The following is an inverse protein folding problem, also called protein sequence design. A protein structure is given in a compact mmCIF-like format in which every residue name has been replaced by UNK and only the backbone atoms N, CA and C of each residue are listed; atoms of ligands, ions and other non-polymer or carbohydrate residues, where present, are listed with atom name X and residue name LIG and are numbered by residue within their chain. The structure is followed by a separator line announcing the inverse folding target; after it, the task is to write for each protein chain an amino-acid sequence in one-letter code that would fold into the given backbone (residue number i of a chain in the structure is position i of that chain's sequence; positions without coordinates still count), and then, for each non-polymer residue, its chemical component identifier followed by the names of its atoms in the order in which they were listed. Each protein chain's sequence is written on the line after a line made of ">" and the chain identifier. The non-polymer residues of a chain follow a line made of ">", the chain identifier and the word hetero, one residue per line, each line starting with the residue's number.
data_IF_400463727088
#
_entry.id   IF_400463727088
#
_cell.length_a   1.000
_cell.length_b   1.000
_cell.length_c   1.000
_cell.angle_alpha   90.00
_cell.angle_beta   90.00
_cell.angle_gamma   90.00
#
_symmetry.space_group_name_H-M   'P 1'
#
loop_
_entity.id
_entity.type
_entity.pdbx_description
1 polymer ?
#
# COMPACT_ATOMS: atom_id res chain seq x y z
N UNK A 1 -5.54 -22.21 -17.48
CA UNK A 1 -5.43 -20.84 -18.25
C UNK A 1 -4.25 -20.42 -18.14
N UNK A 2 -3.51 -19.30 -18.92
CA UNK A 2 -2.33 -19.69 -19.89
C UNK A 2 -1.65 -18.26 -18.56
N UNK A 3 -0.60 -18.51 -18.17
CA UNK A 3 -0.07 -17.62 -17.02
C UNK A 3 -0.41 -15.71 -18.08
N UNK A 4 0.03 -15.64 -19.23
CA UNK A 4 -0.17 -14.42 -19.95
C UNK A 4 -1.19 -13.95 -19.84
N UNK A 5 -2.52 -15.01 -19.83
CA UNK A 5 -4.20 -14.46 -19.53
C UNK A 5 -4.69 -13.96 -18.12
N UNK A 6 -4.03 -14.66 -17.33
CA UNK A 6 -4.51 -14.48 -16.25
C UNK A 6 -3.74 -12.57 -15.68
N UNK A 7 -2.38 -12.44 -16.42
CA UNK A 7 -1.54 -11.27 -16.60
C UNK A 7 -2.65 -10.19 -17.24
N UNK A 8 -2.88 -10.41 -18.11
CA UNK A 8 -3.45 -9.23 -19.02
C UNK A 8 -4.70 -9.04 -18.63
N UNK A 9 -5.75 -9.98 -17.94
CA UNK A 9 -7.06 -9.86 -17.25
C UNK A 9 -6.73 -9.35 -15.65
N UNK A 10 -5.55 -9.47 -15.35
CA UNK A 10 -5.49 -9.18 -13.82
C UNK A 10 -4.89 -7.12 -14.00
N UNK A 11 -4.15 -6.93 -15.15
CA UNK A 11 -4.47 -6.35 -15.68
C UNK A 11 -5.26 -4.77 -15.94
N UNK A 12 -6.15 -5.37 -16.60
CA UNK A 12 -7.23 -4.84 -16.88
C UNK A 12 -8.12 -4.82 -15.88
N UNK A 13 -8.38 -5.46 -14.74
CA UNK A 13 -9.01 -5.18 -13.38
C UNK A 13 -7.96 -4.05 -12.98
N UNK A 14 -6.76 -4.28 -13.00
CA UNK A 14 -6.36 -2.85 -12.14
C UNK A 14 -6.59 -1.34 -13.07
N UNK A 15 -6.54 -1.39 -14.22
CA UNK A 15 -6.99 -0.25 -15.01
C UNK A 15 -7.84 0.62 -15.02
N UNK A 16 -8.90 -0.63 -14.59
CA UNK A 16 -10.72 -0.25 -14.54
C UNK A 16 -10.74 0.44 -12.97
N UNK A 17 -9.82 -0.31 -11.82
CA UNK A 17 -10.05 0.77 -11.06
C UNK A 17 -9.47 1.88 -10.95
N UNK A 18 -7.67 2.55 -11.54
CA UNK A 18 -7.25 3.24 -11.67
C UNK A 18 -8.36 4.40 -12.01
N UNK A 19 -8.81 4.08 -13.38
CA UNK A 19 -9.75 4.97 -14.20
C UNK A 19 -11.09 5.21 -13.21
N UNK A 20 -11.34 4.75 -11.95
CA UNK A 20 -12.51 5.27 -10.99
C UNK A 20 -11.38 7.04 -9.77
N UNK A 21 -10.30 6.02 -10.15
CA UNK A 21 -9.36 7.28 -9.06
C UNK A 21 -8.84 8.21 -9.83
N UNK A 22 -8.08 8.20 -11.02
CA UNK A 22 -7.92 9.44 -12.22
C UNK A 22 -9.00 10.00 -12.98
N UNK A 23 -9.95 10.00 -13.09
CA UNK A 23 -11.31 10.54 -13.82
C UNK A 23 -12.10 11.32 -12.60
N UNK A 24 -11.84 11.10 -11.14
CA UNK A 24 -12.84 11.75 -9.97
C UNK A 24 -11.78 12.81 -10.01
N UNK A 25 -12.94 14.20 -9.77
CA UNK A 25 -12.23 15.19 -9.52
C UNK A 25 -11.35 15.19 -8.35
N UNK A 26 -12.50 15.17 -7.41
CA UNK A 26 -12.25 14.72 -6.13
C UNK A 26 -12.61 13.64 -5.31
N UNK A 27 -12.29 13.24 -4.53
CA UNK A 27 -12.55 12.12 -3.40
C UNK A 27 -14.06 11.35 -3.77
N UNK A 28 -14.94 12.61 -3.08
CA UNK A 28 -16.36 12.49 -3.30
C UNK A 28 -17.09 12.24 -4.19
N UNK A 29 -16.35 12.09 -5.71
CA UNK A 29 -16.53 11.33 -6.86
C UNK A 29 -16.75 10.07 -7.18
N UNK A 30 -15.76 9.00 -6.34
CA UNK A 30 -15.40 7.98 -6.01
C UNK A 30 -16.53 7.63 -5.30
N UNK A 31 -17.36 6.75 -5.73
CA UNK A 31 -18.68 5.31 -5.80
C UNK A 31 -17.93 4.57 -5.18
N UNK A 32 -18.30 4.22 -3.45
CA UNK A 32 -18.06 3.48 -3.04
C UNK A 32 -18.61 1.42 -3.34
N UNK A 33 -19.48 1.65 -3.77
CA UNK A 33 -19.90 0.50 -4.16
C UNK A 33 -19.31 -0.10 -5.24
N UNK A 34 -18.91 0.94 -6.51
CA UNK A 34 -18.25 0.12 -7.62
C UNK A 34 -16.75 0.14 -7.20
N UNK A 35 -16.14 0.41 -6.06
CA UNK A 35 -14.88 0.38 -6.02
C UNK A 35 -15.04 -1.12 -5.37
N UNK A 36 -16.18 -1.67 -4.69
CA UNK A 36 -16.06 -2.85 -3.75
C UNK A 36 -16.36 -3.77 -4.99
N UNK A 37 -17.18 -3.78 -6.09
CA UNK A 37 -17.18 -4.59 -6.84
C UNK A 37 -15.46 -5.27 -7.67
N UNK A 38 -15.22 -4.10 -8.11
CA UNK A 38 -13.67 -4.19 -8.70
C UNK A 38 -12.65 -4.84 -7.59
N UNK A 39 -12.79 -4.50 -6.34
CA UNK A 39 -11.92 -5.24 -5.29
C UNK A 39 -12.28 -6.82 -5.15
N UNK A 40 -13.60 -7.27 -5.71
CA UNK A 40 -13.55 -8.39 -5.64
C UNK A 40 -12.94 -9.28 -7.09
N UNK A 41 -13.45 -8.82 -8.07
CA UNK A 41 -12.59 -8.78 -9.50
C UNK A 41 -11.16 -8.96 -9.25
N UNK A 42 -10.39 -8.22 -8.84
CA UNK A 42 -9.02 -8.09 -8.46
C UNK A 42 -8.40 -9.08 -7.49
N UNK A 43 -9.17 -9.23 -6.78
CA UNK A 43 -8.83 -10.41 -5.47
C UNK A 43 -8.80 -11.45 -6.28
N UNK A 44 -9.79 -11.67 -7.22
CA UNK A 44 -10.45 -13.19 -7.50
C UNK A 44 -9.21 -13.10 -8.97
N UNK A 45 -8.12 -12.18 -9.42
CA UNK A 45 -7.43 -12.26 -10.47
C UNK A 45 -6.19 -12.77 -9.54
N UNK A 46 -5.88 -12.07 -8.43
CA UNK A 46 -4.57 -12.01 -7.63
C UNK A 46 -4.55 -13.65 -7.05
N UNK A 47 -5.64 -14.28 -6.57
CA UNK A 47 -5.72 -15.57 -6.14
C UNK A 47 -5.02 -16.42 -7.02
N UNK A 48 -5.21 -16.12 -8.76
CA UNK A 48 -4.79 -16.93 -9.49
C UNK A 48 -3.27 -16.86 -9.70
N UNK A 49 -3.06 -15.33 -10.07
CA UNK A 49 -1.63 -15.09 -9.87
C UNK A 49 -0.79 -15.34 -9.28
N UNK A 50 -1.33 -15.42 -8.16
CA UNK A 50 -0.27 -15.81 -6.51
C UNK A 50 -0.40 -17.00 -5.92
N UNK A 51 -1.10 -17.97 -6.85
CA UNK A 51 -1.48 -19.53 -6.52
C UNK A 51 -0.19 -19.86 -6.66
N UNK A 52 1.03 -19.50 -7.47
CA UNK A 52 1.67 -20.08 -7.26
C UNK A 52 3.29 -19.63 -6.30
N UNK A 53 3.85 -20.41 -5.37
CA UNK A 53 4.99 -19.93 -4.59
C UNK A 53 5.83 -20.25 -5.51
N UNK A 54 6.14 -19.13 -6.38
CA UNK A 54 7.42 -18.59 -6.75
C UNK A 54 7.27 -17.15 -7.72
N UNK A 55 8.24 -16.62 -7.47
CA UNK A 55 8.58 -15.74 -7.88
C UNK A 55 7.62 -15.18 -9.44
N UNK A 56 7.24 -14.06 -10.09
CA UNK A 56 6.24 -13.44 -10.82
C UNK A 56 7.47 -13.48 -12.30
N UNK A 57 8.30 -13.56 -12.13
CA UNK A 57 9.54 -13.56 -12.76
C UNK A 57 10.02 -15.18 -13.53
N UNK A 58 9.80 -15.77 -12.22
CA UNK A 58 10.41 -17.09 -12.25
C UNK A 58 9.27 -17.83 -13.01
N UNK A 59 7.79 -17.17 -13.19
CA UNK A 59 7.30 -18.68 -13.64
C UNK A 59 7.14 -17.54 -14.86
N UNK A 60 6.88 -16.01 -15.48
CA UNK A 60 6.92 -15.39 -16.48
C UNK A 60 7.78 -16.28 -17.76
N UNK A 61 8.99 -16.69 -17.38
CA UNK A 61 9.79 -17.55 -18.07
C UNK A 61 9.28 -18.89 -17.74
N UNK A 62 8.91 -19.82 -17.20
CA UNK A 62 8.44 -20.97 -16.85
C UNK A 62 7.45 -20.92 -18.13
N UNK A 63 6.52 -19.91 -18.21
CA UNK A 63 5.15 -19.69 -19.29
C UNK A 63 6.24 -19.60 -20.23
N UNK A 64 7.29 -19.05 -20.49
CA UNK A 64 8.00 -18.69 -22.20
C UNK A 64 7.85 -17.01 -22.52
N UNK A 65 7.68 -16.56 -21.01
CA UNK A 65 7.37 -15.20 -21.12
C UNK A 65 8.69 -13.94 -21.38
N UNK A 66 8.92 -13.32 -22.36
CA UNK A 66 10.15 -12.86 -22.42
C UNK A 66 10.02 -11.55 -21.90
N UNK A 67 9.08 -11.18 -22.50
CA UNK A 67 8.75 -9.67 -21.97
C UNK A 67 8.90 -9.41 -20.35
N UNK A 68 9.27 -9.62 -19.50
CA UNK A 68 9.35 -9.68 -17.90
C UNK A 68 9.33 -8.14 -17.41
N UNK A 69 9.81 -6.93 -18.55
CA UNK A 69 9.19 -5.78 -17.64
C UNK A 69 7.84 -4.94 -17.75
N UNK A 70 7.22 -5.66 -18.79
CA UNK A 70 5.70 -5.93 -18.66
C UNK A 70 5.34 -6.68 -18.06
N UNK A 71 5.67 -7.68 -17.58
CA UNK A 71 5.16 -8.59 -16.09
C UNK A 71 5.18 -7.97 -15.08
N UNK A 72 6.32 -7.30 -14.72
CA UNK A 72 6.86 -6.57 -13.48
C UNK A 72 5.80 -5.08 -13.48
N UNK A 73 5.83 -4.63 -14.11
CA UNK A 73 4.81 -3.69 -14.12
C UNK A 73 3.43 -3.50 -14.43
N UNK A 74 2.88 -4.60 -14.74
CA UNK A 74 1.89 -5.34 -14.27
C UNK A 74 1.08 -5.78 -13.06
N UNK A 75 1.93 -6.87 -12.76
CA UNK A 75 2.27 -7.26 -10.96
C UNK A 75 2.31 -5.60 -10.13
N UNK A 76 2.90 -4.92 -10.54
CA UNK A 76 2.92 -3.74 -9.13
C UNK A 76 1.44 -2.90 -9.66
N UNK A 77 1.21 -2.47 -10.53
CA UNK A 77 0.03 -1.89 -11.24
C UNK A 77 -1.27 -3.08 -9.88
N UNK A 78 -1.28 -3.84 -10.31
CA UNK A 78 -2.09 -4.94 -9.04
C UNK A 78 -1.90 -5.34 -8.20
N UNK A 79 -0.71 -4.87 -7.19
CA UNK A 79 -0.56 -4.77 -6.30
C UNK A 79 -1.36 -3.04 -5.61
N UNK A 80 -1.03 -2.14 -6.44
CA UNK A 80 -1.24 -0.46 -6.31
C UNK A 80 -2.86 -0.63 -6.61
N UNK A 81 -3.47 -1.41 -7.06
CA UNK A 81 -5.09 -1.42 -7.26
C UNK A 81 -5.61 -2.29 -6.00
N UNK A 82 -5.03 -3.40 -5.49
CA UNK A 82 -5.67 -4.09 -4.29
C UNK A 82 -5.34 -3.05 -3.16
N UNK A 83 -4.11 -2.34 -2.96
CA UNK A 83 -4.17 -1.50 -1.71
C UNK A 83 -4.63 -0.42 -2.14
N UNK A 84 -5.14 0.24 -3.44
CA UNK A 84 -6.09 1.42 -3.59
C UNK A 84 -7.74 0.93 -3.09
N UNK A 85 -7.83 0.03 -3.43
CA UNK A 85 -9.11 -0.79 -2.54
C UNK A 85 -9.58 -0.99 -1.61
N UNK A 86 -8.25 -1.61 -1.15
CA UNK A 86 -8.09 -1.79 0.60
C UNK A 86 -8.02 -0.72 1.22
N UNK A 87 -7.53 0.42 0.88
CA UNK A 87 -8.03 1.95 1.78
C UNK A 87 -9.05 2.17 1.68
N UNK A 88 -10.28 2.11 0.52
CA UNK A 88 -11.48 2.55 0.10
C UNK A 88 -12.38 1.75 1.37
N UNK A 89 -12.44 0.30 1.38
CA UNK A 89 -13.35 -0.55 2.18
C UNK A 89 -12.88 -0.47 3.40
N UNK A 90 -11.86 0.22 3.85
CA UNK A 90 -11.19 0.49 5.44
C UNK A 90 -10.81 -0.98 6.26
N UNK A 91 -10.62 -1.96 5.24
CA UNK A 91 -9.82 -3.26 5.48
C UNK A 91 -7.98 -3.39 5.97
N UNK A 92 -7.94 -4.31 6.71
CA UNK A 92 -6.34 -4.44 6.40
C UNK A 92 -5.52 -3.68 6.23
N UNK A 93 -5.20 -2.90 7.30
CA UNK A 93 -4.28 -1.68 7.41
C UNK A 93 -2.88 -2.37 7.94
N UNK A 94 -3.05 -3.46 8.59
CA UNK A 94 -1.44 -4.29 8.26
C UNK A 94 -0.87 -4.84 7.90
N UNK A 95 -1.63 -5.47 6.61
CA UNK A 95 -0.98 -5.71 5.07
C UNK A 95 -0.32 -4.56 4.67
N UNK A 96 -1.80 -3.53 4.93
CA UNK A 96 -1.11 -2.16 3.21
C UNK A 96 0.37 -1.27 4.65
N UNK A 97 0.67 -1.53 5.30
CA UNK A 97 1.75 -1.10 6.56
C UNK A 97 3.36 -1.99 5.86
N UNK A 98 2.91 -3.07 6.03
CA UNK A 98 4.12 -4.06 6.04
C UNK A 98 4.50 -3.93 4.45
N UNK A 99 3.98 -4.16 3.36
CA UNK A 99 4.38 -3.82 2.00
C UNK A 99 4.47 -2.58 1.52
N UNK A 100 4.48 -1.32 1.63
CA UNK A 100 4.14 0.11 1.48
C UNK A 100 5.32 0.17 0.59
N UNK A 101 6.75 0.45 1.15
CA UNK A 101 7.86 0.37 0.72
C UNK A 101 8.39 -0.89 -0.33
N UNK A 102 8.40 -2.22 0.28
CA UNK A 102 9.17 -2.68 -0.42
C UNK A 102 8.36 -3.94 -1.43
N UNK A 103 7.04 -3.11 -1.72
CA UNK A 103 5.84 -3.80 -2.81
C UNK A 103 5.17 -2.57 -3.35
N UNK A 104 4.66 -1.49 -2.84
CA UNK A 104 3.64 -0.33 -2.93
C UNK A 104 4.65 0.88 -3.96
N UNK A 105 5.17 0.94 -3.12
CA UNK A 105 6.11 2.33 -3.98
C UNK A 105 7.54 1.92 -4.76
N UNK A 106 7.47 2.62 -5.57
CA UNK A 106 9.10 2.54 -6.70
C UNK A 106 9.74 3.36 -6.24
N UNK A 107 11.11 2.35 -5.81
CA UNK A 107 12.38 2.96 -5.09
C UNK A 107 12.69 4.49 -5.06
N UNK A 108 12.40 4.99 -6.34
CA UNK A 108 12.91 6.65 -6.77
C UNK A 108 11.90 7.79 -6.45
N UNK A 109 11.05 6.99 -5.25
CA UNK A 109 9.99 7.73 -4.57
C UNK A 109 9.66 7.32 -3.20
N UNK A 110 10.93 6.61 -2.52
CA UNK A 110 10.71 6.47 -1.02
C UNK A 110 11.32 7.53 -0.33
N UNK A 111 11.49 8.32 -0.70
CA UNK A 111 12.16 9.63 -0.20
C UNK A 111 11.52 10.52 0.03
N UNK A 112 10.14 10.82 -0.60
CA UNK A 112 9.79 12.07 -1.42
C UNK A 112 8.70 12.27 0.22
N UNK A 113 8.77 13.35 0.54
CA UNK A 113 7.63 13.47 1.62
C UNK A 113 6.41 13.50 1.16
N UNK A 114 5.51 13.74 0.01
CA UNK A 114 4.10 13.62 -0.27
C UNK A 114 4.13 11.90 0.41
N UNK A 115 4.74 11.02 -0.09
CA UNK A 115 5.14 9.48 0.46
C UNK A 115 5.53 8.82 1.62
N UNK A 116 5.58 9.60 2.19
CA UNK A 116 6.72 9.47 3.88
C UNK A 116 5.31 9.89 4.58
N UNK A 117 4.69 11.11 4.21
CA UNK A 117 3.09 11.30 5.02
C UNK A 117 2.29 10.67 4.78
N UNK A 118 1.76 9.67 3.06
CA UNK A 118 0.64 8.68 3.61
C UNK A 118 1.28 7.54 4.10
N UNK A 119 2.81 6.93 4.28
CA UNK A 119 3.01 6.05 4.91
C UNK A 119 2.84 6.27 6.31
N UNK A 120 2.92 7.50 6.75
CA UNK A 120 2.97 7.75 8.20
C UNK A 120 1.41 7.79 8.48
N UNK A 121 0.48 8.15 7.39
CA UNK A 121 -0.88 8.22 7.79
C UNK A 121 -1.37 6.81 8.42
N UNK A 122 -1.49 5.84 7.06
CA UNK A 122 -1.46 4.65 6.50
C UNK A 122 -1.16 4.04 8.27
N UNK A 123 0.48 3.89 9.13
CA UNK A 123 0.72 3.57 10.61
C UNK A 123 -0.46 3.93 11.29
N UNK A 124 -0.81 5.16 11.19
CA UNK A 124 -1.57 5.91 12.70
C UNK A 124 -2.59 5.15 12.49
N UNK A 125 -3.69 4.94 10.89
CA UNK A 125 -4.82 4.12 11.16
C UNK A 125 -4.36 3.00 11.10
N UNK A 126 -3.48 2.43 11.08
CA UNK A 126 -3.50 0.54 11.24
C UNK A 126 -3.42 0.79 13.35
N UNK A 127 -2.29 1.39 13.77
CA UNK A 127 -2.52 1.90 15.32
C UNK A 127 -3.84 1.90 15.59
N UNK A 128 -4.48 2.90 15.43
CA UNK A 128 -5.86 2.95 16.00
C UNK A 128 -6.81 1.42 15.49
N UNK A 129 -6.80 1.30 14.59
CA UNK A 129 -7.65 0.30 14.21
C UNK A 129 -7.33 -0.73 14.93
N UNK A 130 -6.25 -1.18 15.30
CA UNK A 130 -5.74 -2.66 16.52
C UNK A 130 -6.24 -2.34 17.43
N UNK A 131 -6.05 -0.86 18.56
CA UNK A 131 -6.42 -1.02 19.68
C UNK A 131 -8.30 -0.44 19.42
N UNK A 132 -8.80 -0.29 19.18
CA UNK A 132 -10.21 0.15 18.58
C UNK A 132 -11.13 -0.60 19.64
N UNK A 133 -10.54 -1.75 19.77
CA UNK A 133 -11.56 -2.68 21.12
C UNK A 133 -11.23 -1.99 22.76
N UNK A 134 -10.37 -1.67 22.73
CA UNK A 134 -9.53 -1.42 23.61
C UNK A 134 -9.36 0.10 24.08
N UNK A 135 -9.88 1.42 23.08
CA UNK A 135 -9.72 2.18 23.27
C UNK A 135 -9.65 3.20 24.40
N UNK A 136 -10.30 2.99 25.49
CA UNK A 136 -10.61 3.52 26.68
C UNK A 136 -9.31 2.95 28.17
N UNK A 137 -8.42 2.07 27.39
CA UNK A 137 -7.52 1.28 28.45
C UNK A 137 -6.35 2.01 27.85
N UNK A 138 -6.03 2.70 26.43
CA UNK A 138 -4.87 3.05 26.06
C UNK A 138 -4.85 4.97 25.40
N UNK A 139 -3.42 5.63 26.17
CA UNK A 139 -3.21 6.91 26.13
C UNK A 139 -2.71 6.99 24.69
N UNK A 140 -2.55 8.43 24.36
CA UNK A 140 -1.80 8.93 23.41
C UNK A 140 -0.55 8.56 22.66
N UNK A 141 0.08 8.00 23.97
CA UNK A 141 1.50 7.58 24.06
C UNK A 141 1.59 6.37 23.53
N UNK A 142 0.42 5.52 24.14
CA UNK A 142 0.78 3.98 23.74
C UNK A 142 0.29 3.73 22.27
N UNK A 143 -0.36 4.89 21.56
CA UNK A 143 -0.42 4.63 20.33
C UNK A 143 0.75 5.31 19.45
N UNK A 144 1.17 6.46 19.84
CA UNK A 144 2.35 6.97 19.67
C UNK A 144 3.98 6.01 19.32
N UNK A 145 4.14 4.96 20.54
CA UNK A 145 5.03 4.01 21.10
C UNK A 145 4.89 2.58 19.97
N UNK A 146 3.39 2.83 19.71
CA UNK A 146 2.78 1.75 18.66
C UNK A 146 3.34 1.59 17.15
N UNK A 147 3.19 3.11 16.87
CA UNK A 147 3.50 3.33 15.76
C UNK A 147 4.70 3.48 15.65
N UNK A 148 5.88 3.90 16.79
CA UNK A 148 7.05 3.62 16.31
C UNK A 148 7.45 2.07 16.27
N UNK A 149 7.16 1.75 16.66
CA UNK A 149 7.87 -0.25 16.89
C UNK A 149 7.52 -0.53 15.42
N UNK A 150 6.37 0.30 14.52
CA UNK A 150 6.03 -0.79 13.71
C UNK A 150 6.74 -0.06 12.38
N UNK A 151 6.79 1.48 12.74
CA UNK A 151 7.47 1.74 11.70
C UNK A 151 9.30 1.18 11.79
N UNK A 152 9.60 0.93 12.69
CA UNK A 152 11.15 0.21 12.43
C UNK A 152 11.31 -1.06 12.14
N UNK A 153 9.77 -1.84 12.58
CA UNK A 153 9.93 -3.13 12.08
C UNK A 153 10.00 -3.33 10.71
N UNK A 154 8.79 -2.22 9.82
CA UNK A 154 8.73 -2.09 8.49
C UNK A 154 9.80 -1.53 8.14
N UNK A 155 10.49 -1.20 8.59
CA UNK A 155 11.97 -0.12 7.83
C UNK A 155 13.27 -0.99 8.05
N UNK A 156 13.13 -1.92 8.67
CA UNK A 156 14.21 -2.87 8.93
C UNK A 156 15.40 -2.95 7.89
N UNK A 157 15.00 -2.99 6.72
CA UNK A 157 15.53 -3.62 5.60
C UNK A 157 15.49 -2.60 4.50
N UNK A 158 15.07 -1.13 4.88
CA UNK A 158 15.25 0.00 4.19
C UNK A 158 16.48 0.84 4.42
N UNK A 159 16.84 1.46 3.32
CA UNK A 159 18.30 2.63 3.32
C UNK A 159 18.53 3.57 4.67
N UNK A 160 19.39 3.62 5.36
CA UNK A 160 19.91 4.16 6.63
C UNK A 160 18.85 5.91 6.47
N UNK A 161 19.31 6.46 5.09
CA UNK A 161 18.87 7.78 5.07
C UNK A 161 17.30 8.16 5.04
N UNK A 162 16.84 6.80 4.40
CA UNK A 162 15.10 6.19 4.46
C UNK A 162 14.37 6.56 5.57
N UNK A 163 15.34 5.95 6.62
CA UNK A 163 14.73 5.12 7.94
C UNK A 163 14.86 6.40 8.58
N UNK A 164 15.88 7.16 8.50
CA UNK A 164 16.32 9.02 9.21
C UNK A 164 15.00 9.59 9.12
N UNK A 165 14.50 10.08 7.58
CA UNK A 165 13.85 10.49 7.36
C UNK A 165 12.61 10.25 7.49
N UNK A 166 11.79 9.20 7.72
CA UNK A 166 10.64 8.80 8.10
C UNK A 166 10.49 9.38 9.62
N UNK A 167 12.06 8.76 9.91
CA UNK A 167 11.94 8.97 11.71
C UNK A 167 11.70 10.44 12.14
N UNK A 168 12.62 11.22 11.54
CA UNK A 168 12.58 12.85 11.35
C UNK A 168 10.65 13.61 11.38
N UNK A 169 10.30 13.24 10.33
CA UNK A 169 8.86 13.42 10.07
C UNK A 169 7.54 12.94 11.04
N UNK A 170 8.51 11.73 11.46
CA UNK A 170 6.88 10.91 12.61
C UNK A 170 7.47 11.95 13.53
N UNK A 171 8.35 12.36 14.08
CA UNK A 171 8.90 13.22 15.17
C UNK A 171 8.46 14.25 15.21
N UNK A 172 8.21 15.07 14.25
CA UNK A 172 7.78 16.70 13.87
C UNK A 172 6.51 16.51 13.71
N UNK A 173 5.87 15.47 13.30
CA UNK A 173 4.27 15.67 12.74
C UNK A 173 3.71 14.91 14.36
N UNK A 174 4.04 13.74 15.34
CA UNK A 174 3.42 12.97 16.35
C UNK A 174 4.29 13.10 17.56
N UNK A 175 5.34 13.68 17.05
CA UNK A 175 6.50 14.13 19.01
C UNK A 175 6.06 14.67 19.76
N UNK A 176 5.35 15.69 19.94
CA UNK A 176 4.42 15.95 20.48
C UNK A 176 3.24 15.91 21.21
N UNK A 177 2.42 14.92 20.90
CA UNK A 177 1.50 14.43 21.60
C UNK A 177 1.05 13.74 22.44
N UNK A 178 2.16 13.12 22.61
CA UNK A 178 2.32 12.31 23.58
C UNK A 178 1.64 13.21 24.88
N UNK A 179 1.03 13.96 25.21
CA UNK A 179 0.66 14.91 26.32
C UNK A 179 -1.14 15.17 26.07
N UNK A 180 -1.17 14.80 24.67
CA UNK A 180 -2.54 15.15 24.41
C UNK A 180 -3.91 14.19 24.88
N UNK A 181 -4.74 14.43 24.91
CA UNK A 181 -6.22 13.28 25.36
C UNK A 181 -6.47 12.70 23.87
N UNK A 182 -6.49 11.37 23.86
CA UNK A 182 -6.73 10.44 22.97
C UNK A 182 -7.98 11.06 21.73
N UNK A 183 -8.79 11.57 22.55
CA UNK A 183 -9.95 11.93 21.86
C UNK A 183 -9.78 13.19 20.99
N UNK A 184 -8.61 14.27 21.32
CA UNK A 184 -8.08 14.79 20.39
C UNK A 184 -7.43 14.49 19.35
N UNK A 185 -7.03 13.23 18.62
CA UNK A 185 -6.99 13.01 17.84
C UNK A 185 -7.89 12.52 16.75
N UNK A 186 -8.92 12.42 17.15
CA UNK A 186 -9.93 12.13 16.28
C UNK A 186 -9.97 12.74 14.69
N UNK A 187 -8.79 13.55 14.24
CA UNK A 187 -9.14 13.93 13.28
C UNK A 187 -7.69 13.53 12.60
N UNK A 188 -6.78 13.12 13.36
CA UNK A 188 -5.51 12.24 12.96
C UNK A 188 -5.84 10.81 12.18
N UNK A 189 -7.41 10.44 12.84
CA UNK A 189 -7.86 8.91 12.76
C UNK A 189 -8.69 8.72 11.86
N UNK A 190 -8.96 9.72 11.26
CA UNK A 190 -9.73 10.18 9.91
C UNK A 190 -9.55 8.98 9.23
N UNK A 191 -10.23 7.96 8.79
CA UNK A 191 -10.11 6.91 7.47
C UNK A 191 -9.93 8.19 6.55
N UNK A 192 -10.42 9.04 5.78
CA UNK A 192 -10.57 10.03 4.83
C UNK A 192 -9.36 10.40 4.68
N UNK A 193 -7.94 10.91 5.96
CA UNK A 193 -6.76 11.52 6.12
C UNK A 193 -5.93 10.29 5.11
N UNK A 194 -6.05 9.60 5.08
CA UNK A 194 -5.26 8.26 4.26
C UNK A 194 -5.46 7.79 2.88
N UNK A 195 -6.62 7.90 2.58
CA UNK A 195 -7.52 8.22 0.93
C UNK A 195 -7.02 9.43 0.67
N UNK A 196 -7.31 10.59 1.16
CA UNK A 196 -7.07 12.06 0.25
C UNK A 196 -5.73 11.68 0.37
N UNK A 197 -4.47 11.94 1.32
CA UNK A 197 -3.34 11.69 1.20
C UNK A 197 -2.56 10.58 0.02
N UNK A 198 -3.38 9.48 -0.13
CA UNK A 198 -3.41 8.68 -1.50
C UNK A 198 -3.68 8.75 -2.61
N UNK A 199 -5.12 9.39 -2.99
CA UNK A 199 -5.46 9.98 -4.07
C UNK A 199 -4.68 11.36 -4.87
N UNK A 200 -4.08 12.02 -3.95
CA UNK A 200 -3.26 13.21 -4.11
C UNK A 200 -1.90 12.47 -4.83
N UNK A 201 -1.18 11.14 -4.43
CA UNK A 201 0.41 10.70 -4.38
C UNK A 201 -0.26 9.47 -5.53
N UNK A 202 -1.38 8.92 -5.67
CA UNK A 202 -1.77 7.75 -6.70
C UNK A 202 -1.16 8.29 -8.23
N UNK A 203 -1.47 9.39 -8.64
CA UNK A 203 -0.95 9.83 -10.10
C UNK A 203 0.70 9.23 -10.39
N UNK A 204 1.21 10.46 -8.94
CA UNK A 204 2.66 10.27 -9.08
C UNK A 204 3.60 8.59 -9.06
N UNK A 205 2.60 7.96 -8.66
CA UNK A 205 2.97 5.95 -8.19
C UNK A 205 2.78 5.75 -9.31
N UNK A 206 1.35 5.49 -10.59
CA UNK A 206 1.26 5.01 -11.34
C UNK A 206 2.30 5.93 -12.43
N UNK A 207 2.78 6.88 -12.57
CA UNK A 207 3.57 7.62 -13.68
C UNK A 207 5.23 7.03 -13.12
N UNK A 208 5.48 6.78 -11.95
CA UNK A 208 7.01 6.45 -11.89
C UNK A 208 6.57 4.58 -12.45
N UNK A 209 6.09 3.69 -12.07
CA UNK A 209 5.31 2.49 -12.69
C UNK A 209 5.71 2.30 -14.02
N UNK A 210 5.09 3.58 -14.81
CA UNK A 210 4.78 3.61 -16.20
C UNK A 210 5.96 3.96 -16.31
N UNK A 211 6.68 4.92 -16.39
CA UNK A 211 8.10 5.63 -16.58
C UNK A 211 9.31 4.36 -16.64
N UNK A 212 9.32 3.34 -15.78
CA UNK A 212 10.51 2.54 -15.70
C UNK A 212 11.69 3.01 -15.19
N UNK A 213 11.58 4.09 -15.16
CA UNK A 213 13.20 4.62 -14.74
C UNK A 213 13.42 3.93 -12.53
N UNK A 214 13.45 3.13 -12.48
CA UNK A 214 14.40 2.69 -11.07
C UNK A 214 13.56 1.12 -10.71
N UNK A 215 12.90 0.47 -11.08
CA UNK A 215 12.58 -1.01 -10.72
C UNK A 215 13.94 -1.82 -10.34
N UNK A 216 14.79 -0.75 -9.87
CA UNK A 216 16.16 -1.84 -9.34
C UNK A 216 15.77 -2.62 -8.02
N UNK A 217 15.57 -3.66 -7.92
CA UNK A 217 15.33 -4.33 -6.42
C UNK A 217 16.88 -4.50 -5.70
N UNK A 218 16.47 -4.53 -5.04
CA UNK A 218 17.30 -4.97 -4.00
C UNK A 218 17.88 -6.65 -4.36
N UNK A 219 18.87 -6.94 -4.21
CA UNK A 219 19.60 -8.04 -4.74
C UNK A 219 19.02 -9.06 -3.28
N UNK A 220 18.07 -10.05 -3.34
CA UNK A 220 17.77 -10.66 -2.14
C UNK A 220 16.24 -10.58 -1.80
N UNK A 221 15.82 -9.48 -2.49
CA UNK A 221 13.84 -9.16 -2.53
C UNK A 221 13.63 -10.29 -2.84
N UNK A 222 12.59 -11.21 -2.19
CA UNK A 222 11.75 -12.10 -3.02
C UNK A 222 10.81 -11.12 -3.45
N UNK A 223 10.25 -11.19 -4.50
CA UNK A 223 8.89 -10.82 -4.67
C UNK A 223 7.90 -11.78 -3.88
N UNK A 224 7.70 -11.18 -2.94
CA UNK A 224 7.01 -11.59 -1.44
C UNK A 224 5.41 -11.27 -2.06
N UNK A 225 4.68 -11.93 -2.49
CA UNK A 225 3.53 -12.34 -2.66
C UNK A 225 2.85 -11.32 -1.35
N UNK A 226 2.19 -10.68 -1.50
CA UNK A 226 0.86 -9.95 -0.41
C UNK A 226 -0.05 -11.48 -0.66
N UNK A 227 0.02 -12.16 0.18
CA UNK A 227 -1.08 -13.45 0.28
C UNK A 227 -1.93 -12.24 1.21
N UNK A 228 -2.97 -11.70 0.93
CA UNK A 228 -4.55 -11.89 1.25
C UNK A 228 -5.64 -13.10 1.05
N UNK A 229 -5.30 -13.88 1.96
CA UNK A 229 -6.34 -14.67 2.17
C UNK A 229 -7.12 -14.83 2.67
N UNK A 230 -7.96 -13.96 3.30
CA UNK A 230 -9.14 -14.19 3.69
C UNK A 230 -9.43 -15.89 4.17
N UNK A 231 -8.71 -16.25 5.40
CA UNK A 231 -9.53 -17.32 5.98
C UNK A 231 -10.90 -17.16 7.03
N UNK A 232 -11.90 -17.73 6.06
CA UNK A 232 -12.70 -18.23 6.73
C UNK A 232 -12.56 -18.56 7.99
#
# INVERSE_FOLDING_TARGET
>A
MEYATVLDEGNKAAQAVFSLFTNANTMDDIVYDHVWAMDDQLQAWATKLYAYNISARDLALANGINDLDWVQSTVHRMNVAIFTTALWSKSDYAAATNTFFPVLIPKQLHGRDDIIDVYLDTVARWAVVDIRHTIDKHTTRDVIDKMKARIMSDLRDESRPLCQRVYDIFMKTYGFLDSKPLHDLRAIFDPTRVQKSWHKVLPIVLEAIDTKIGLQHAVGSGIHNAIVIDED
#
